data_IF_644755941912
#
_entry.id   IF_644755941912
#
_cell.length_a   1.000
_cell.length_b   1.000
_cell.length_c   1.000
_cell.angle_alpha   90.00
_cell.angle_beta   90.00
_cell.angle_gamma   90.00
#
_symmetry.space_group_name_H-M   'P 1'
#
loop_
_entity.id
_entity.type
_entity.pdbx_description
1 polymer ?
#
# COMPACT_ATOMS: atom_id res chain seq x y z
N UNK A 1 -48.85 47.76 -13.25
CA UNK A 1 -48.23 47.73 -14.34
C UNK A 1 -46.74 47.48 -14.02
N UNK A 2 -46.82 46.47 -12.81
CA UNK A 2 -45.05 45.89 -12.32
C UNK A 2 -44.74 44.12 -12.16
N UNK A 3 -46.19 43.36 -13.06
CA UNK A 3 -46.24 42.04 -12.76
C UNK A 3 -45.61 41.37 -14.05
N UNK A 4 -45.67 42.35 -15.49
CA UNK A 4 -45.14 41.44 -16.40
C UNK A 4 -43.64 41.39 -16.45
N UNK A 5 -42.76 42.57 -16.16
CA UNK A 5 -41.46 42.54 -15.57
C UNK A 5 -41.11 41.53 -14.72
N UNK A 6 -41.63 41.25 -13.80
CA UNK A 6 -40.80 40.08 -12.04
C UNK A 6 -41.35 38.63 -13.26
N UNK A 7 -42.46 38.62 -14.36
CA UNK A 7 -42.30 37.51 -15.15
C UNK A 7 -41.30 37.33 -16.23
N UNK A 8 -40.52 38.39 -16.83
CA UNK A 8 -39.82 37.96 -17.16
C UNK A 8 -38.15 37.90 -16.74
N UNK A 9 -38.20 38.65 -15.84
CA UNK A 9 -37.05 38.68 -14.91
C UNK A 9 -36.75 37.06 -14.39
N UNK A 10 -37.58 36.51 -14.18
CA UNK A 10 -37.74 35.26 -13.36
C UNK A 10 -37.45 34.44 -14.54
N UNK A 11 -37.71 34.10 -15.81
CA UNK A 11 -37.56 33.73 -16.93
C UNK A 11 -35.65 33.67 -17.47
N UNK A 12 -35.74 34.95 -17.45
CA UNK A 12 -34.15 35.32 -17.43
C UNK A 12 -32.60 34.46 -16.27
N UNK A 13 -33.31 34.57 -15.26
CA UNK A 13 -32.83 33.98 -13.76
C UNK A 13 -33.03 32.84 -14.12
N UNK A 14 -33.57 31.67 -14.97
CA UNK A 14 -34.51 30.19 -14.73
C UNK A 14 -32.96 29.36 -14.89
N UNK A 15 -32.35 29.73 -15.62
CA UNK A 15 -30.90 29.52 -15.91
C UNK A 15 -30.31 29.12 -14.66
N UNK A 16 -30.16 30.05 -13.79
CA UNK A 16 -28.97 30.35 -12.94
C UNK A 16 -29.86 29.55 -11.72
N UNK A 17 -30.92 29.43 -11.40
CA UNK A 17 -31.82 28.96 -10.41
C UNK A 17 -31.68 27.12 -10.76
N UNK A 18 -31.90 26.83 -12.29
CA UNK A 18 -31.38 25.35 -12.08
C UNK A 18 -29.72 25.03 -12.01
N UNK A 19 -29.03 26.00 -12.19
CA UNK A 19 -27.63 25.54 -11.58
C UNK A 19 -27.48 26.00 -10.43
N UNK A 20 -28.17 26.57 -9.77
CA UNK A 20 -28.01 27.07 -8.42
C UNK A 20 -28.59 25.62 -7.34
N UNK A 21 -29.81 24.98 -7.91
CA UNK A 21 -30.51 23.84 -7.56
C UNK A 21 -29.49 22.51 -7.97
N UNK A 22 -29.20 22.57 -9.12
CA UNK A 22 -28.22 21.51 -9.42
C UNK A 22 -26.97 21.25 -8.43
N UNK A 23 -26.33 22.38 -8.06
CA UNK A 23 -24.89 22.53 -7.42
C UNK A 23 -25.33 22.26 -5.92
N UNK A 24 -26.54 22.71 -5.41
CA UNK A 24 -27.15 22.69 -3.88
C UNK A 24 -27.25 21.47 -3.82
N UNK A 25 -27.96 20.19 -4.79
CA UNK A 25 -28.44 19.33 -4.85
C UNK A 25 -27.42 18.21 -4.72
N UNK A 26 -26.41 18.54 -5.98
CA UNK A 26 -25.36 17.56 -6.62
C UNK A 26 -24.06 17.47 -5.51
N UNK A 27 -23.26 18.61 -5.07
CA UNK A 27 -22.46 18.87 -3.83
C UNK A 27 -22.19 18.15 -3.07
N UNK A 28 -22.68 18.16 -2.06
CA UNK A 28 -23.63 17.51 -1.02
C UNK A 28 -23.55 15.92 -1.71
N UNK A 29 -24.40 15.75 -2.40
CA UNK A 29 -24.58 14.04 -3.02
C UNK A 29 -23.12 13.13 -3.32
N UNK A 30 -22.44 13.82 -4.33
CA UNK A 30 -21.47 13.47 -4.75
C UNK A 30 -20.24 13.60 -3.30
N UNK A 31 -20.51 14.36 -2.79
CA UNK A 31 -19.40 14.22 -1.52
C UNK A 31 -19.46 13.51 -0.39
N UNK A 32 -20.61 12.91 -0.06
CA UNK A 32 -21.37 11.98 0.35
C UNK A 32 -21.04 10.37 -0.04
N UNK A 33 -21.49 10.36 -1.63
CA UNK A 33 -21.03 9.19 -2.69
C UNK A 33 -19.99 8.96 -2.34
N UNK A 34 -18.60 10.01 -2.78
CA UNK A 34 -17.73 9.48 -2.70
C UNK A 34 -16.49 9.01 -1.09
N UNK A 35 -17.30 9.03 -0.55
CA UNK A 35 -16.98 8.94 1.03
C UNK A 35 -17.08 7.76 0.94
N UNK A 36 -18.93 7.28 0.87
CA UNK A 36 -19.19 5.57 0.83
C UNK A 36 -18.62 4.75 -0.01
N UNK A 37 -18.39 5.17 -1.34
CA UNK A 37 -17.57 4.45 -2.62
C UNK A 37 -16.07 4.21 -1.85
N UNK A 38 -15.32 5.35 -1.78
CA UNK A 38 -14.15 5.36 -0.89
C UNK A 38 -14.02 4.42 0.23
N UNK A 39 -14.88 4.61 0.82
CA UNK A 39 -15.19 3.18 2.36
C UNK A 39 -15.35 1.89 2.07
N UNK A 40 -16.01 1.53 0.82
CA UNK A 40 -16.51 0.29 0.47
C UNK A 40 -15.33 0.07 0.01
N UNK A 41 -14.40 0.34 -0.92
CA UNK A 41 -13.10 0.20 -1.81
C UNK A 41 -12.17 -0.05 -1.00
N UNK A 42 -12.03 0.67 0.28
CA UNK A 42 -10.78 0.49 1.66
C UNK A 42 -10.98 -0.91 1.79
N UNK A 43 -12.34 -1.33 2.49
CA UNK A 43 -12.41 -2.31 2.97
C UNK A 43 -12.61 -3.64 1.96
N UNK A 44 -12.74 -3.73 0.75
CA UNK A 44 -12.68 -4.58 0.18
C UNK A 44 -10.88 -4.81 -0.21
N UNK A 45 -10.37 -3.96 -0.66
CA UNK A 45 -8.73 -3.83 -0.84
C UNK A 45 -8.10 -3.63 0.28
N UNK A 46 -8.39 -3.46 1.68
CA UNK A 46 -7.56 -3.09 2.85
C UNK A 46 -6.91 -4.94 3.31
N UNK A 47 -7.45 -5.91 2.72
CA UNK A 47 -6.62 -6.88 3.17
C UNK A 47 -5.53 -7.07 2.38
N UNK A 48 -5.62 -6.82 1.11
CA UNK A 48 -4.30 -6.97 0.19
C UNK A 48 -3.24 -6.25 0.73
N UNK A 49 -3.07 -5.15 1.47
CA UNK A 49 -2.24 -4.29 1.77
C UNK A 49 -1.82 -5.06 3.21
N UNK A 50 -2.74 -5.55 3.77
CA UNK A 50 -2.78 -6.08 5.66
C UNK A 50 -2.00 -7.25 5.19
N UNK A 51 -2.14 -8.29 4.09
CA UNK A 51 -1.60 -9.01 3.91
C UNK A 51 -0.02 -9.39 4.03
N UNK A 52 0.34 -8.07 3.16
CA UNK A 52 1.85 -7.86 2.42
C UNK A 52 2.17 -7.67 3.60
N UNK A 53 1.27 -6.55 4.56
CA UNK A 53 2.32 -5.72 5.81
C UNK A 53 2.91 -6.98 6.90
N UNK A 54 1.67 -7.83 7.23
CA UNK A 54 1.72 -8.87 8.12
C UNK A 54 3.01 -9.86 7.30
N UNK A 55 2.79 -10.23 6.56
CA UNK A 55 4.07 -10.86 6.51
C UNK A 55 5.12 -10.36 6.44
N UNK A 56 5.46 -9.16 6.12
CA UNK A 56 6.44 -8.55 6.37
C UNK A 56 7.00 -8.00 7.84
N UNK A 57 5.65 -8.23 8.91
CA UNK A 57 6.17 -8.05 10.40
C UNK A 57 6.68 -9.50 10.77
N UNK A 58 5.44 -10.21 10.36
CA UNK A 58 5.85 -11.66 10.88
C UNK A 58 7.46 -12.25 10.59
N UNK A 59 7.83 -11.74 9.41
CA UNK A 59 9.31 -12.22 8.93
C UNK A 59 10.56 -11.23 9.68
N UNK A 60 9.75 -10.24 10.09
CA UNK A 60 10.75 -9.47 10.83
C UNK A 60 11.16 -9.71 12.33
N UNK A 61 9.27 -10.36 12.90
CA UNK A 61 9.40 -10.94 13.94
C UNK A 61 10.20 -12.30 14.19
N UNK A 62 10.48 -12.58 13.18
CA UNK A 62 10.79 -14.58 13.38
C UNK A 62 12.31 -13.82 13.38
N UNK A 63 12.86 -13.35 12.62
CA UNK A 63 14.38 -13.29 12.50
C UNK A 63 15.15 -12.50 13.69
N UNK A 64 14.34 -11.57 14.45
CA UNK A 64 14.57 -10.95 15.27
C UNK A 64 14.90 -12.09 16.53
N UNK A 65 13.56 -12.75 16.57
CA UNK A 65 14.07 -13.63 17.65
C UNK A 65 14.98 -14.97 17.43
N UNK A 66 15.57 -15.31 16.17
CA UNK A 66 16.48 -15.91 15.64
C UNK A 66 17.65 -15.48 16.15
N UNK A 67 17.95 -14.20 16.17
CA UNK A 67 18.96 -13.42 16.22
C UNK A 67 19.22 -13.25 17.63
N UNK A 68 18.23 -12.85 18.46
CA UNK A 68 18.42 -12.74 20.04
C UNK A 68 18.85 -14.24 20.18
N UNK A 69 17.90 -15.30 19.92
CA UNK A 69 18.51 -16.57 20.84
C UNK A 69 19.66 -17.19 20.39
N UNK A 70 20.60 -16.47 19.12
CA UNK A 70 21.89 -16.55 18.31
C UNK A 70 23.04 -15.46 19.26
N UNK A 71 22.43 -15.26 20.14
CA UNK A 71 23.02 -14.27 21.34
C UNK A 71 23.20 -14.73 22.53
N UNK A 72 22.22 -15.53 22.64
CA UNK A 72 22.51 -16.33 23.83
C UNK A 72 23.61 -16.78 24.24
N UNK A 73 24.01 -16.89 25.61
CA UNK A 73 25.50 -17.39 26.13
C UNK A 73 25.23 -18.88 25.31
N UNK A 74 25.86 -19.06 24.32
CA UNK A 74 26.29 -20.77 24.22
C UNK A 74 28.02 -21.14 24.02
N UNK A 75 28.26 -21.99 24.57
CA UNK A 75 30.20 -22.41 24.32
C UNK A 75 30.45 -22.12 23.30
N UNK A 76 32.30 -22.21 23.17
CA UNK A 76 32.58 -21.12 21.88
C UNK A 76 32.91 -22.20 20.90
N UNK A 77 32.06 -21.77 19.75
CA UNK A 77 32.61 -22.49 18.81
C UNK A 77 31.83 -21.85 17.34
N UNK A 78 33.33 -20.90 17.01
CA UNK A 78 32.97 -20.04 15.33
C UNK A 78 32.89 -18.70 16.33
N UNK A 79 33.53 -17.57 17.18
CA UNK A 79 33.70 -16.57 17.04
C UNK A 79 34.90 -16.15 15.72
N UNK A 80 34.17 -15.38 14.94
CA UNK A 80 34.94 -14.52 13.30
C UNK A 80 33.83 -14.27 12.46
N UNK A 81 33.90 -12.77 12.94
CA UNK A 81 33.17 -12.23 11.87
C UNK A 81 31.83 -11.41 11.68
N UNK A 82 31.24 -12.23 12.81
CA UNK A 82 29.66 -11.69 12.75
C UNK A 82 28.83 -11.16 13.83
N UNK A 83 29.45 -10.08 14.62
CA UNK A 83 28.82 -9.64 15.87
C UNK A 83 28.23 -8.33 15.17
N UNK A 84 29.14 -7.57 14.07
CA UNK A 84 28.96 -6.31 13.17
C UNK A 84 27.74 -6.53 12.25
N UNK A 85 27.49 -7.84 11.91
CA UNK A 85 26.80 -7.82 10.79
C UNK A 85 25.02 -8.30 11.24
N UNK A 86 25.19 -8.75 12.49
CA UNK A 86 24.42 -9.40 13.66
C UNK A 86 23.58 -8.05 14.15
N UNK A 87 24.27 -6.95 14.71
CA UNK A 87 23.99 -6.05 15.25
C UNK A 87 23.24 -4.85 14.35
N UNK A 88 23.52 -4.67 12.74
CA UNK A 88 23.21 -3.97 11.98
C UNK A 88 21.88 -4.81 11.19
N UNK A 89 21.91 -6.11 11.62
CA UNK A 89 20.62 -6.66 11.06
C UNK A 89 19.71 -6.85 12.07
N UNK A 90 19.69 -6.45 13.27
CA UNK A 90 18.86 -6.34 14.66
C UNK A 90 18.54 -4.97 13.85
N UNK A 91 19.06 -3.88 14.44
CA UNK A 91 19.22 -2.50 13.68
C UNK A 91 17.87 -1.87 12.39
N UNK A 92 17.93 -2.81 11.40
CA UNK A 92 17.35 -2.47 10.36
C UNK A 92 15.67 -3.47 10.09
N UNK A 93 15.75 -4.31 11.33
CA UNK A 93 14.41 -5.34 11.28
C UNK A 93 14.10 -4.30 12.61
N UNK A 94 14.15 -3.95 13.78
CA UNK A 94 13.95 -2.70 14.76
C UNK A 94 13.12 -1.63 14.06
N UNK A 95 13.85 -1.17 12.64
CA UNK A 95 13.39 0.07 11.75
C UNK A 95 12.00 -0.32 11.05
N UNK A 96 12.12 -1.52 10.75
CA UNK A 96 10.95 -2.12 9.75
C UNK A 96 9.85 -2.44 10.89
N UNK A 97 10.12 -2.85 11.84
CA UNK A 97 8.51 -2.98 12.77
C UNK A 97 8.37 -1.46 13.29
N UNK A 98 9.03 -0.77 13.56
CA UNK A 98 8.81 0.76 13.62
C UNK A 98 7.91 1.60 12.65
N UNK A 99 8.29 0.94 11.53
CA UNK A 99 7.48 1.27 10.05
C UNK A 99 5.98 0.72 9.79
N UNK A 100 5.86 -0.50 10.24
CA UNK A 100 4.58 -1.40 10.45
C UNK A 100 3.75 -0.59 12.02
N UNK A 101 4.22 -0.44 13.20
CA UNK A 101 3.45 0.15 14.04
C UNK A 101 2.84 1.66 13.64
N UNK A 102 3.70 1.91 12.83
CA UNK A 102 3.15 3.60 12.17
C UNK A 102 2.15 3.78 11.04
N UNK A 103 1.78 2.30 10.58
CA UNK A 103 0.44 2.22 9.97
C UNK A 103 -1.21 2.45 10.84
N UNK A 104 -2.17 3.54 9.80
CA UNK A 104 -3.21 3.37 10.16
C UNK A 104 -3.84 2.18 10.52
N UNK A 105 -4.59 1.75 11.87
CA UNK A 105 -5.19 0.62 11.82
C UNK A 105 -6.79 1.35 12.46
N UNK A 106 -6.87 2.33 12.83
CA UNK A 106 -8.32 3.38 13.00
C UNK A 106 -8.32 4.47 11.97
N UNK A 107 -10.04 4.21 11.88
CA UNK A 107 -10.60 5.21 10.46
C UNK A 107 -10.81 6.37 11.50
N UNK A 108 -9.92 7.60 11.52
CA UNK A 108 -10.27 8.81 12.06
C UNK A 108 -11.40 9.72 11.56
N UNK A 109 -12.88 9.15 11.56
CA UNK A 109 -14.25 9.07 10.78
C UNK A 109 -14.68 10.57 12.06
N UNK A 110 -14.39 10.97 12.64
CA UNK A 110 -15.06 11.85 14.16
C UNK A 110 -14.68 13.46 13.55
N UNK A 111 -13.80 13.58 12.09
CA UNK A 111 -13.95 14.71 11.17
C UNK A 111 -15.06 14.87 10.62
N UNK A 112 -16.08 15.30 11.28
CA UNK A 112 -17.41 15.22 10.02
C UNK A 112 -17.36 17.18 9.61
N UNK A 113 -16.13 17.64 9.93
CA UNK A 113 -16.53 18.98 9.69
C UNK A 113 -15.92 19.23 8.40
N UNK A 114 -16.20 19.67 7.07
CA UNK A 114 -15.92 19.90 5.99
C UNK A 114 -15.07 21.51 6.01
N UNK A 115 -14.11 21.63 7.08
CA UNK A 115 -13.06 22.40 6.45
C UNK A 115 -12.23 22.06 5.58
N UNK A 116 -12.06 22.26 4.40
CA UNK A 116 -10.91 22.12 3.81
C UNK A 116 -9.82 21.20 3.70
N UNK A 117 -10.04 20.08 2.90
CA UNK A 117 -9.24 18.80 2.67
C UNK A 117 -7.74 19.57 2.44
N UNK A 118 -6.75 19.94 3.55
CA UNK A 118 -5.53 19.64 3.88
C UNK A 118 -5.21 18.55 4.39
N UNK A 119 -4.50 17.99 2.70
CA UNK A 119 -3.71 16.83 2.54
C UNK A 119 -2.63 16.83 3.53
N UNK A 120 -3.11 16.47 4.61
CA UNK A 120 -2.13 15.88 5.98
C UNK A 120 -3.02 14.59 6.05
N UNK A 121 -3.23 13.92 5.09
CA UNK A 121 -4.02 12.21 5.11
C UNK A 121 -2.38 11.88 5.27
N UNK A 122 -2.01 10.80 5.69
CA UNK A 122 -1.19 9.49 5.88
C UNK A 122 -0.77 8.81 4.65
N UNK A 123 0.36 9.27 3.52
CA UNK A 123 0.08 8.61 1.98
C UNK A 123 0.68 7.30 2.55
N UNK A 124 -0.45 6.48 2.83
CA UNK A 124 0.02 4.63 2.62
C UNK A 124 1.14 4.40 1.62
N UNK A 125 0.62 5.24 0.46
CA UNK A 125 1.72 4.37 -0.47
C UNK A 125 2.89 4.52 -0.49
N UNK A 126 3.33 5.96 -0.07
CA UNK A 126 4.94 6.58 0.39
C UNK A 126 5.10 5.95 1.50
N UNK A 127 4.68 5.26 2.58
CA UNK A 127 4.87 4.34 3.84
C UNK A 127 5.42 3.02 3.12
N UNK A 128 4.07 2.00 2.56
CA UNK A 128 4.75 1.23 1.57
C UNK A 128 5.81 0.66 0.98
N UNK A 129 5.81 1.74 0.12
CA UNK A 129 7.61 1.92 -0.83
C UNK A 129 8.44 1.92 0.50
N UNK A 130 8.30 2.77 1.33
CA UNK A 130 9.48 2.76 2.23
C UNK A 130 9.96 1.84 3.21
N UNK A 131 8.62 0.97 3.82
CA UNK A 131 8.56 -0.45 4.35
C UNK A 131 9.41 -1.68 3.51
N UNK A 132 8.79 -1.87 1.93
CA UNK A 132 9.36 -2.50 1.55
C UNK A 132 10.99 -2.30 1.17
N UNK A 133 11.39 -1.05 1.02
CA UNK A 133 12.58 -0.48 0.73
C UNK A 133 13.62 -1.45 1.75
N UNK A 134 13.21 -1.05 3.61
CA UNK A 134 14.13 -1.31 4.40
C UNK A 134 13.97 -2.89 4.51
N UNK A 135 12.88 -3.41 4.44
CA UNK A 135 12.30 -4.96 4.06
C UNK A 135 13.25 -5.47 3.40
N UNK A 136 13.69 -5.18 2.04
CA UNK A 136 15.09 -5.62 1.20
C UNK A 136 16.58 -5.58 1.89
N UNK A 137 16.44 -4.45 2.68
CA UNK A 137 17.90 -4.01 3.24
C UNK A 137 18.37 -4.73 4.24
N UNK A 138 16.98 -4.97 5.45
CA UNK A 138 17.26 -5.95 6.27
C UNK A 138 17.60 -7.47 5.72
N UNK A 139 16.24 -8.11 4.96
CA UNK A 139 17.08 -9.07 4.41
C UNK A 139 18.42 -9.47 3.55
N UNK A 140 19.01 -7.97 2.45
CA UNK A 140 19.86 -8.56 2.26
C UNK A 140 21.58 -8.50 4.09
N UNK A 141 20.93 -7.59 4.79
CA UNK A 141 21.88 -8.16 6.09
C UNK A 141 21.68 -9.49 6.71
N UNK A 142 20.84 -9.76 6.33
CA UNK A 142 20.59 -11.44 6.79
C UNK A 142 21.50 -12.43 5.86
N UNK A 143 21.39 -11.98 4.61
CA UNK A 143 21.98 -13.09 3.39
C UNK A 143 21.03 -14.04 3.28
N UNK A 144 19.29 -13.40 3.29
CA UNK A 144 18.32 -13.75 2.63
C UNK A 144 17.42 -13.11 1.47
N UNK A 145 17.41 -14.17 0.63
CA UNK A 145 16.33 -13.29 -0.60
C UNK A 145 15.22 -13.08 -0.40
N UNK A 146 14.88 -11.86 -0.26
CA UNK A 146 13.33 -11.05 0.06
C UNK A 146 12.47 -12.02 -0.94
N UNK A 147 11.47 -12.47 0.04
CA UNK A 147 9.73 -12.76 -0.77
C UNK A 147 8.83 -11.90 -0.49
N UNK A 148 8.66 -10.95 -1.65
CA UNK A 148 7.84 -10.16 -1.69
C UNK A 148 6.12 -11.02 -1.83
N UNK A 149 5.47 -11.07 -0.85
CA UNK A 149 4.08 -11.75 -1.14
C UNK A 149 3.30 -10.84 -1.38
N UNK A 150 3.06 -10.42 -2.65
CA UNK A 150 1.87 -9.43 -3.23
C UNK A 150 0.93 -10.80 -3.30
N UNK A 151 -0.45 -10.41 -2.50
CA UNK A 151 -1.83 -10.95 -2.51
C UNK A 151 -1.99 -10.76 -4.12
N UNK A 152 -2.32 -11.31 -5.16
CA UNK A 152 -2.32 -11.56 -6.30
C UNK A 152 -3.89 -11.87 -6.15
N UNK A 153 -4.68 -10.68 -5.32
CA UNK A 153 -6.21 -10.56 -5.31
C UNK A 153 -6.86 -11.37 -6.69
N UNK A 154 -6.58 -12.80 -7.35
CA UNK A 154 -7.43 -13.59 -8.41
C UNK A 154 -8.59 -12.68 -8.48
N UNK A 155 -8.38 -11.75 -9.98
CA UNK A 155 -9.46 -11.60 -10.79
C UNK A 155 -9.79 -12.74 -11.70
N UNK A 156 -11.17 -13.22 -11.11
CA UNK A 156 -11.60 -13.97 -11.92
C UNK A 156 -12.18 -13.50 -12.88
N UNK A 157 -11.52 -12.83 -13.95
CA UNK A 157 -11.89 -12.53 -15.33
C UNK A 157 -12.05 -14.20 -15.85
N UNK A 158 -13.10 -14.17 -16.49
CA UNK A 158 -12.88 -15.39 -17.74
C UNK A 158 -12.43 -14.26 -18.68
N UNK A 159 -11.84 -15.04 -19.49
CA UNK A 159 -11.65 -14.39 -20.58
C UNK A 159 -10.28 -13.75 -21.10
N UNK A 160 -9.95 -14.74 -21.41
CA UNK A 160 -9.24 -14.23 -23.42
C UNK A 160 -7.76 -14.40 -23.15
N UNK A 161 -6.89 -15.33 -23.45
CA UNK A 161 -5.60 -15.55 -24.54
C UNK A 161 -4.75 -14.25 -24.72
N UNK A 162 -3.57 -14.88 -24.44
CA UNK A 162 -2.58 -13.59 -25.08
C UNK A 162 -1.33 -13.98 -24.58
N UNK A 163 -0.57 -15.42 -25.22
CA UNK A 163 0.66 -15.97 -25.32
C UNK A 163 2.19 -14.98 -25.08
N UNK A 164 2.66 -15.30 -24.44
CA UNK A 164 3.83 -14.87 -24.16
C UNK A 164 4.86 -15.74 -24.04
N UNK A 165 6.03 -16.05 -24.87
CA UNK A 165 6.59 -16.96 -25.69
C UNK A 165 7.97 -16.31 -25.65
N UNK A 166 8.55 -15.80 -24.66
CA UNK A 166 9.57 -14.91 -25.17
C UNK A 166 11.30 -15.71 -24.02
N UNK A 167 12.64 -16.02 -24.85
CA UNK A 167 13.32 -16.24 -24.50
C UNK A 167 14.25 -17.63 -23.78
N UNK A 168 13.81 -18.43 -25.08
CA UNK A 168 14.40 -19.48 -24.85
C UNK A 168 15.80 -19.72 -25.61
N UNK A 169 16.58 -18.69 -25.80
CA UNK A 169 17.98 -18.86 -26.29
C UNK A 169 18.97 -19.05 -24.99
N UNK A 170 19.12 -20.33 -24.42
CA UNK A 170 20.12 -20.47 -23.53
C UNK A 170 20.81 -22.21 -23.15
N UNK A 171 19.90 -22.93 -23.96
CA UNK A 171 19.91 -24.39 -23.86
C UNK A 171 20.91 -25.15 -24.93
N UNK A 172 21.50 -24.39 -25.66
CA UNK A 172 22.28 -25.53 -26.84
C UNK A 172 23.57 -25.57 -26.85
N UNK A 173 23.85 -24.98 -25.46
CA UNK A 173 25.40 -24.91 -25.45
C UNK A 173 26.67 -26.07 -24.50
N UNK A 174 25.45 -26.69 -24.35
CA UNK A 174 25.52 -28.14 -23.17
C UNK A 174 25.86 -29.05 -24.25
N UNK A 175 25.37 -29.38 -25.80
CA UNK A 175 25.75 -30.67 -26.38
C UNK A 175 27.33 -30.83 -26.73
N UNK A 176 28.54 -31.01 -26.56
CA UNK A 176 29.64 -30.63 -27.15
C UNK A 176 29.73 -31.99 -28.29
N UNK A 177 29.72 -31.38 -29.54
CA UNK A 177 29.91 -31.84 -30.96
C UNK A 177 30.72 -30.64 -31.50
N UNK A 178 32.66 -31.56 -31.97
CA UNK A 178 33.40 -30.76 -32.10
C UNK A 178 32.35 -30.91 -34.00
N UNK A 179 32.84 -29.74 -35.30
CA UNK A 179 33.43 -29.79 -36.14
C UNK A 179 33.83 -28.87 -36.13
#
# INVERSE_FOLDING_TARGET
MNDDTQHLDGVLDLERDFYDQGLASGLPHGHLHGLIEGRELGRDHAWTLWDEIGHLEGTALLWRAILDAAQAPKAPLAAGSSTSTTSRASSTLDSVLALVDAFPTTNNSSEGEATHVTTEGVDMTAQLSTLRTKYRTACAALGIRPRMAVSSSATTNAGGGGDADQGGVDSLKSMGMSV
#
